data_IF_443933338664
#
_entry.id   IF_443933338664
#
_cell.length_a   1.000
_cell.length_b   1.000
_cell.length_c   1.000
_cell.angle_alpha   90.00
_cell.angle_beta   90.00
_cell.angle_gamma   90.00
#
_symmetry.space_group_name_H-M   'P 1'
#
loop_
_entity.id
_entity.type
_entity.pdbx_description
1 polymer ?
#
# COMPACT_ATOMS: atom_id res chain seq x y z
N UNK A 1 7.07 -26.40 -15.28
CA UNK A 1 6.90 -25.37 -15.61
C UNK A 1 7.59 -24.12 -15.17
N UNK A 2 8.26 -22.70 -15.39
CA UNK A 2 8.28 -21.86 -14.40
C UNK A 2 7.47 -20.93 -14.28
N UNK A 3 7.40 -20.46 -12.74
CA UNK A 3 6.56 -19.98 -12.34
C UNK A 3 7.38 -17.96 -11.51
N UNK A 4 6.55 -16.96 -12.02
CA UNK A 4 6.75 -16.05 -11.34
C UNK A 4 6.83 -15.75 -9.79
N UNK A 5 7.69 -15.59 -8.93
CA UNK A 5 7.36 -14.62 -7.90
C UNK A 5 6.50 -13.75 -7.29
N UNK A 6 5.56 -13.98 -6.45
CA UNK A 6 4.69 -13.04 -6.46
C UNK A 6 4.51 -12.65 -5.13
N UNK A 7 4.29 -11.52 -5.11
CA UNK A 7 3.96 -11.39 -3.05
C UNK A 7 2.77 -10.04 -2.89
N UNK A 8 2.33 -10.24 -1.56
CA UNK A 8 1.49 -9.07 -1.09
C UNK A 8 1.87 -8.31 0.27
N UNK A 9 0.95 -7.62 0.97
CA UNK A 9 0.86 -6.95 1.98
C UNK A 9 -0.21 -7.90 2.78
N UNK A 10 -0.03 -8.29 4.35
CA UNK A 10 -1.21 -8.56 4.94
C UNK A 10 -2.53 -7.02 5.02
N UNK A 11 -3.24 -8.04 5.02
CA UNK A 11 -4.70 -7.02 4.85
C UNK A 11 -5.05 -6.29 6.74
N UNK A 12 -3.56 -5.51 6.55
CA UNK A 12 -4.05 -5.01 8.68
C UNK A 12 -3.71 -3.38 7.82
N UNK A 13 -3.62 -2.52 9.02
CA UNK A 13 -3.36 -0.99 9.37
C UNK A 13 -1.71 -1.15 9.37
N UNK A 14 -1.18 -0.25 8.55
CA UNK A 14 -1.99 0.39 7.37
C UNK A 14 -1.95 0.38 5.97
N UNK A 15 -1.80 -1.18 5.64
CA UNK A 15 -1.33 -2.03 4.51
C UNK A 15 -2.84 -2.05 3.75
N UNK A 16 -4.22 -1.99 4.51
CA UNK A 16 -5.42 -2.34 3.71
C UNK A 16 -5.87 -0.68 3.09
N UNK A 17 -5.03 -0.06 3.55
CA UNK A 17 -5.55 1.26 2.67
C UNK A 17 -4.60 1.28 1.22
N UNK A 18 -5.54 1.14 0.23
CA UNK A 18 -5.21 0.63 -1.46
C UNK A 18 -3.84 1.60 -1.56
N UNK A 19 -4.14 2.85 -1.29
CA UNK A 19 -3.20 4.01 -1.47
C UNK A 19 -1.56 3.99 -0.66
N UNK A 20 -1.48 3.65 0.63
CA UNK A 20 -0.36 3.06 1.34
C UNK A 20 0.22 2.24 0.64
N UNK A 21 -0.72 1.01 0.53
CA UNK A 21 -0.28 0.28 -0.36
C UNK A 21 0.29 -0.03 -1.52
N UNK A 22 0.03 0.74 -2.65
CA UNK A 22 0.43 1.08 -3.89
C UNK A 22 1.79 1.88 -3.66
N UNK A 23 1.81 2.81 -2.74
CA UNK A 23 2.77 3.96 -2.72
C UNK A 23 4.03 3.14 -2.02
N UNK A 24 4.06 1.98 -0.81
CA UNK A 24 4.90 1.14 -0.59
C UNK A 24 5.38 -0.04 -1.61
N UNK A 25 4.62 -0.22 -2.45
CA UNK A 25 4.86 -1.11 -3.44
C UNK A 25 6.33 -0.61 -4.16
N UNK A 26 5.37 0.31 -4.99
CA UNK A 26 6.18 1.12 -6.03
C UNK A 26 7.75 1.75 -5.34
N UNK A 27 7.59 2.01 -4.44
CA UNK A 27 9.29 2.21 -3.53
C UNK A 27 9.69 1.16 -3.49
N UNK A 28 9.26 0.15 -3.08
CA UNK A 28 10.01 -1.46 -2.71
C UNK A 28 10.18 -1.85 -4.37
N UNK A 29 9.69 -2.05 -5.38
CA UNK A 29 9.82 -2.55 -6.71
C UNK A 29 11.43 -2.32 -7.49
N UNK A 30 12.13 -1.65 -7.08
CA UNK A 30 13.17 -0.75 -7.88
C UNK A 30 14.24 -1.20 -7.03
N UNK A 31 14.19 -1.77 -5.74
CA UNK A 31 14.95 -2.12 -4.91
C UNK A 31 14.80 -3.61 -4.92
N UNK A 32 13.75 -4.28 -5.10
CA UNK A 32 14.04 -5.87 -5.23
C UNK A 32 14.20 -6.64 -6.43
N UNK A 33 13.62 -5.53 -7.71
CA UNK A 33 14.04 -6.03 -8.82
C UNK A 33 15.83 -5.90 -9.31
N UNK A 34 16.34 -4.49 -8.47
CA UNK A 34 17.88 -4.93 -9.02
C UNK A 34 18.31 -5.86 -8.15
N UNK A 35 18.03 -6.77 -6.81
CA UNK A 35 18.64 -7.84 -6.11
C UNK A 35 18.52 -9.07 -6.81
N UNK A 36 17.61 -9.08 -7.56
CA UNK A 36 17.16 -10.95 -7.95
C UNK A 36 17.60 -11.16 -9.53
N UNK A 37 17.60 -10.37 -10.08
CA UNK A 37 17.54 -10.38 -11.80
C UNK A 37 16.27 -11.21 -12.47
N UNK A 38 15.65 -11.68 -11.59
CA UNK A 38 14.01 -12.00 -12.17
C UNK A 38 13.06 -11.33 -11.58
N UNK A 39 11.98 -11.31 -12.69
CA UNK A 39 10.59 -9.81 -11.89
C UNK A 39 10.19 -10.95 -10.70
N UNK A 40 10.19 -9.95 -9.99
CA UNK A 40 9.45 -10.17 -8.54
C UNK A 40 8.05 -9.43 -8.39
N UNK A 41 6.81 -9.93 -8.33
CA UNK A 41 5.79 -8.99 -8.58
C UNK A 41 4.82 -8.73 -7.42
N UNK A 42 4.05 -7.88 -7.39
CA UNK A 42 2.78 -7.53 -6.25
C UNK A 42 2.00 -8.65 -7.12
N UNK A 43 0.62 -9.43 -6.20
CA UNK A 43 -0.12 -9.97 -6.20
C UNK A 43 -1.01 -9.52 -7.16
N UNK A 44 -1.87 -8.42 -6.13
CA UNK A 44 -2.67 -7.64 -6.60
C UNK A 44 -2.35 -6.36 -7.67
N UNK A 45 -2.92 -6.51 -9.29
CA UNK A 45 -2.43 -5.78 -10.53
C UNK A 45 -2.57 -4.13 -10.10
N UNK A 46 -3.29 -3.83 -9.19
CA UNK A 46 -3.36 -2.72 -8.63
C UNK A 46 -2.51 -2.02 -8.18
N UNK A 47 -1.54 -3.01 -7.37
CA UNK A 47 -0.02 -2.56 -6.84
C UNK A 47 1.01 -2.08 -7.84
N UNK A 48 1.19 -3.12 -9.24
CA UNK A 48 1.40 -2.92 -10.06
C UNK A 48 1.65 -1.39 -11.40
N UNK A 49 0.77 -0.62 -10.48
CA UNK A 49 0.68 0.60 -11.05
C UNK A 49 1.82 1.78 -11.17
N UNK A 50 2.33 2.30 -12.03
CA UNK A 50 3.12 3.23 -11.98
C UNK A 50 2.71 4.82 -11.28
N UNK A 51 3.54 5.06 -9.79
CA UNK A 51 3.31 5.94 -9.47
C UNK A 51 4.29 7.15 -9.70
N UNK A 52 3.90 8.11 -9.99
CA UNK A 52 5.46 9.22 -10.27
C UNK A 52 5.67 9.50 -9.14
N UNK A 53 7.21 9.54 -8.69
CA UNK A 53 7.58 9.64 -7.11
C UNK A 53 7.57 10.93 -6.57
N UNK A 54 7.09 12.48 -7.19
CA UNK A 54 6.48 13.60 -6.60
C UNK A 54 4.86 13.07 -5.80
N UNK A 55 3.99 11.97 -6.39
CA UNK A 55 2.95 11.61 -5.87
C UNK A 55 3.05 10.50 -4.72
N UNK A 56 3.86 9.90 -4.56
CA UNK A 56 4.04 8.85 -3.17
C UNK A 56 4.16 9.54 -2.50
N UNK A 57 4.46 10.56 -1.68
CA UNK A 57 4.44 11.28 -0.51
C UNK A 57 2.49 12.06 -0.30
N UNK A 58 1.84 12.09 -1.62
CA UNK A 58 0.69 12.43 -1.41
C UNK A 58 -0.24 11.33 -1.16
N UNK A 59 0.11 10.25 -1.65
CA UNK A 59 -0.79 9.14 -1.12
C UNK A 59 -0.45 8.81 0.47
N UNK A 60 1.22 9.08 0.81
CA UNK A 60 0.79 8.54 1.96
C UNK A 60 0.13 9.64 3.30
N UNK A 61 0.56 10.71 2.88
CA UNK A 61 -0.57 12.11 3.24
C UNK A 61 -2.04 11.39 2.98
N UNK A 62 -2.44 11.25 1.89
CA UNK A 62 -3.56 10.60 1.87
C UNK A 62 -4.34 9.25 2.55
N UNK A 63 -3.38 8.65 2.77
CA UNK A 63 -3.71 7.52 3.87
C UNK A 63 -3.25 7.87 5.19
N UNK A 64 -3.64 9.13 5.55
CA UNK A 64 -2.92 9.74 7.23
C UNK A 64 -1.87 9.28 7.49
N UNK A 65 -0.39 8.84 6.66
CA UNK A 65 0.30 8.67 7.31
C UNK A 65 1.89 9.59 7.42
N UNK A 66 1.48 10.25 7.14
CA UNK A 66 1.94 11.52 7.16
C UNK A 66 1.35 12.58 6.81
N UNK A 67 2.54 13.37 7.13
CA UNK A 67 1.47 14.70 7.55
C UNK A 67 1.54 15.90 6.68
N UNK A 68 0.55 16.63 5.73
CA UNK A 68 0.72 17.64 4.72
C UNK A 68 1.44 18.78 5.58
N UNK A 69 2.40 19.39 4.97
CA UNK A 69 3.40 20.64 5.60
C UNK A 69 2.53 21.52 5.66
N UNK A 70 2.26 21.59 6.82
CA UNK A 70 1.82 23.22 7.67
C UNK A 70 0.70 22.78 8.34
N UNK A 71 0.13 21.57 8.54
CA UNK A 71 -0.83 21.03 8.45
C UNK A 71 -0.72 19.63 9.74
N UNK A 72 -0.98 19.87 11.01
CA UNK A 72 -0.86 18.40 11.98
C UNK A 72 0.28 17.79 11.98
N UNK A 73 0.90 17.29 13.20
CA UNK A 73 2.22 16.48 14.27
C UNK A 73 1.91 14.85 12.85
N UNK A 74 2.05 14.42 12.41
CA UNK A 74 2.30 13.57 11.67
C UNK A 74 1.55 12.32 13.03
N UNK A 75 1.12 11.17 12.92
CA UNK A 75 0.86 10.22 14.06
C UNK A 75 2.57 9.59 14.22
N UNK A 76 3.07 9.64 15.31
CA UNK A 76 4.43 9.33 15.58
C UNK A 76 4.08 7.67 15.73
N UNK A 77 4.57 7.10 14.78
CA UNK A 77 4.62 5.61 14.43
C UNK A 77 5.90 5.49 14.88
N UNK A 78 6.09 5.62 16.62
CA UNK A 78 7.05 5.15 16.79
C UNK A 78 7.42 3.48 16.56
N UNK A 79 8.41 2.72 15.99
CA UNK A 79 8.74 1.94 16.09
C UNK A 79 8.01 0.86 17.06
N UNK A 80 7.50 -0.35 16.05
CA UNK A 80 6.57 -1.31 16.05
C UNK A 80 6.86 -2.43 15.58
N UNK A 81 6.62 -3.70 16.33
CA UNK A 81 6.62 -5.09 15.93
C UNK A 81 7.76 -5.57 15.25
N UNK A 82 7.93 -7.09 15.29
CA UNK A 82 9.15 -7.66 14.38
C UNK A 82 8.39 -7.87 12.95
N UNK A 83 8.81 -8.10 12.26
CA UNK A 83 8.56 -7.70 10.86
C UNK A 83 8.60 -9.51 10.57
N UNK A 84 7.87 -9.97 9.92
CA UNK A 84 7.57 -11.23 9.36
C UNK A 84 7.20 -11.63 8.07
N UNK A 85 7.68 -12.27 7.71
CA UNK A 85 7.69 -12.73 5.99
C UNK A 85 6.97 -14.21 6.45
N UNK A 86 5.67 -14.70 5.26
CA UNK A 86 4.95 -16.03 5.18
C UNK A 86 5.48 -16.51 4.01
N UNK A 87 6.76 -17.60 3.17
CA UNK A 87 6.60 -18.33 2.12
C UNK A 87 6.30 -19.16 1.88
N UNK A 88 5.17 -19.25 1.15
CA UNK A 88 4.70 -20.63 0.36
C UNK A 88 5.92 -22.02 0.03
N UNK A 89 5.19 -22.88 0.01
CA UNK A 89 5.96 -24.31 -0.44
C UNK A 89 6.03 -24.12 -1.37
N UNK A 90 6.83 -24.11 -2.69
CA UNK A 90 7.07 -24.70 -4.38
C UNK A 90 5.55 -25.44 -4.53
N UNK A 91 4.57 -25.44 -5.84
CA UNK A 91 3.89 -26.34 -6.11
C UNK A 91 4.81 -27.21 -6.71
N UNK A 92 4.21 -28.25 -6.77
CA UNK A 92 4.81 -29.58 -7.42
C UNK A 92 4.32 -29.66 -8.89
N UNK A 93 5.74 -29.97 -10.05
CA UNK A 93 6.04 -29.54 -11.06
C UNK A 93 6.16 -28.23 -11.25
N UNK A 94 6.09 -27.12 -10.81
CA UNK A 94 6.40 -25.60 -10.88
C UNK A 94 7.71 -25.38 -10.48
N UNK A 95 9.04 -24.61 -11.38
CA UNK A 95 10.39 -24.11 -10.88
C UNK A 95 9.81 -22.65 -10.52
N UNK A 96 10.38 -22.30 -9.66
CA UNK A 96 10.53 -20.70 -9.57
C UNK A 96 11.28 -19.56 -10.63
N UNK A 97 11.20 -18.60 -11.05
CA UNK A 97 12.11 -17.99 -11.84
C UNK A 97 12.76 -17.45 -11.68
N UNK A 98 13.07 -17.15 -9.89
CA UNK A 98 14.28 -16.88 -9.31
C UNK A 98 14.37 -18.09 -7.68
N UNK A 99 14.76 -17.72 -6.88
CA UNK A 99 15.33 -18.54 -5.89
C UNK A 99 14.43 -17.63 -4.32
N UNK A 100 13.27 -18.30 -4.18
CA UNK A 100 11.99 -17.98 -3.42
C UNK A 100 12.75 -17.26 -1.96
N UNK A 101 13.37 -17.84 -1.09
CA UNK A 101 14.31 -17.44 -0.21
C UNK A 101 14.81 -16.71 -0.67
N UNK A 102 15.41 -16.26 -1.36
CA UNK A 102 16.45 -14.84 -1.66
C UNK A 102 15.50 -13.60 -2.00
N UNK A 103 14.19 -14.01 -2.63
CA UNK A 103 13.48 -13.55 -3.37
C UNK A 103 12.59 -12.33 -1.92
N UNK A 104 12.57 -13.30 -0.72
CA UNK A 104 11.84 -12.89 0.24
C UNK A 104 12.66 -12.36 1.17
N UNK A 105 14.07 -12.70 1.47
CA UNK A 105 14.70 -12.19 2.01
C UNK A 105 15.24 -10.07 1.26
N UNK A 106 14.92 -10.02 0.18
CA UNK A 106 14.82 -8.82 -0.76
C UNK A 106 13.66 -8.28 -0.33
N UNK A 107 12.73 -8.59 -0.82
CA UNK A 107 11.11 -8.27 -0.20
C UNK A 107 11.45 -7.48 0.65
N UNK A 108 11.93 -8.34 1.89
CA UNK A 108 11.81 -8.07 3.13
C UNK A 108 12.26 -6.74 3.50
N UNK A 109 13.71 -6.68 3.16
CA UNK A 109 15.05 -5.04 3.11
C UNK A 109 14.14 -4.53 2.23
N UNK A 110 13.45 -4.66 1.27
CA UNK A 110 12.90 -3.28 0.71
C UNK A 110 11.96 -2.67 1.43
N UNK A 111 11.17 -3.82 2.02
CA UNK A 111 10.22 -3.51 2.87
C UNK A 111 10.70 -2.52 4.41
N UNK A 112 11.66 -2.68 4.74
CA UNK A 112 11.96 -2.49 6.10
C UNK A 112 12.82 -0.95 5.78
N UNK A 113 13.17 -0.96 4.22
CA UNK A 113 13.98 0.12 4.14
C UNK A 113 12.62 1.41 3.77
N UNK A 114 11.71 0.86 2.97
CA UNK A 114 10.69 1.79 2.27
C UNK A 114 10.08 2.46 3.88
N UNK A 115 9.94 1.54 4.94
CA UNK A 115 9.06 2.13 6.10
C UNK A 115 10.01 2.81 7.01
N UNK A 116 11.14 3.00 7.05
CA UNK A 116 11.87 3.89 7.31
C UNK A 116 12.12 5.51 6.44
N UNK A 117 12.28 5.09 5.00
CA UNK A 117 12.54 6.18 4.47
C UNK A 117 10.90 7.06 4.21
N UNK A 118 9.80 6.27 4.42
CA UNK A 118 8.50 7.10 3.71
C UNK A 118 8.11 7.62 5.33
N UNK A 119 8.01 6.83 6.69
CA UNK A 119 7.27 6.82 7.43
C UNK A 119 8.28 7.27 8.70
N UNK A 120 9.43 7.29 9.01
CA UNK A 120 10.63 7.57 9.68
C UNK A 120 10.46 5.99 10.67
N UNK A 121 9.79 5.26 10.35
CA UNK A 121 9.61 3.91 11.18
C UNK A 121 10.82 2.90 11.25
N UNK A 122 11.40 2.64 12.35
CA UNK A 122 12.68 1.76 12.73
C UNK A 122 11.31 0.26 12.35
N UNK A 123 11.82 -0.33 11.84
CA UNK A 123 11.41 -2.30 11.54
C UNK A 123 12.47 -3.05 11.80
N UNK A 124 12.60 -4.00 13.03
CA UNK A 124 13.61 -4.93 13.16
C UNK A 124 13.59 -6.02 11.72
N UNK A 125 14.95 -6.51 11.26
CA UNK A 125 14.67 -7.49 10.00
C UNK A 125 14.01 -8.29 9.92
N UNK A 126 13.30 -8.40 8.83
CA UNK A 126 12.17 -9.61 8.55
C UNK A 126 12.52 -10.80 8.76
N UNK A 127 12.32 -11.97 9.36
CA UNK A 127 12.52 -13.00 9.41
C UNK A 127 11.12 -13.93 8.86
N UNK A 128 11.39 -15.42 8.32
CA UNK A 128 10.50 -16.09 8.02
C UNK A 128 9.41 -16.84 9.31
N UNK A 129 7.98 -17.07 8.72
CA UNK A 129 6.91 -17.49 9.90
C UNK A 129 6.81 -18.45 8.76
N UNK A 130 6.27 -19.68 9.56
CA UNK A 130 5.35 -20.75 9.32
C UNK A 130 3.65 -20.15 9.27
N UNK A 131 3.37 -19.52 10.30
CA UNK A 131 2.59 -19.04 10.69
C UNK A 131 1.73 -17.52 9.70
N UNK A 132 0.98 -18.38 8.52
CA UNK A 132 0.61 -16.73 7.79
C UNK A 132 -0.08 -15.44 8.85
N UNK A 133 -0.79 -15.97 9.52
CA UNK A 133 -1.64 -15.16 10.01
C UNK A 133 -0.06 -13.85 11.37
N UNK A 134 0.78 -14.14 10.77
CA UNK A 134 1.68 -13.45 12.02
C UNK A 134 2.16 -12.46 10.76
N UNK A 135 2.73 -13.09 9.94
CA UNK A 135 2.98 -12.15 8.62
C UNK A 135 2.34 -11.02 8.07
N UNK A 136 3.57 -10.17 7.91
CA UNK A 136 3.08 -8.77 7.02
C UNK A 136 3.72 -8.78 5.91
N UNK A 137 4.14 -9.46 5.03
CA UNK A 137 4.19 -10.05 4.11
C UNK A 137 4.50 -11.24 3.29
N UNK A 138 3.10 -11.87 2.38
CA UNK A 138 3.62 -13.19 2.24
C UNK A 138 3.88 -13.28 0.66
N UNK A 139 4.76 -14.19 0.55
CA UNK A 139 5.30 -14.53 -0.83
C UNK A 139 5.07 -15.92 -1.50
N UNK A 140 5.10 -15.97 -2.57
CA UNK A 140 4.55 -16.81 -3.29
C UNK A 140 5.06 -17.78 -4.54
N UNK A 141 4.83 -18.41 -5.63
CA UNK A 141 5.07 -18.97 -6.89
C UNK A 141 3.74 -18.48 -7.67
N UNK A 142 3.15 -17.85 -8.44
CA UNK A 142 2.20 -17.75 -9.39
C UNK A 142 1.71 -19.27 -9.80
N UNK A 143 0.71 -19.43 -10.04
CA UNK A 143 0.04 -21.08 -10.10
C UNK A 143 -0.16 -21.87 -8.84
N UNK A 144 0.82 -21.62 -7.23
CA UNK A 144 0.62 -22.25 -6.36
C UNK A 144 -0.33 -21.93 -5.40
N UNK A 145 -0.60 -22.13 -4.04
CA UNK A 145 -1.48 -21.99 -3.31
C UNK A 145 -1.09 -20.59 -2.89
N UNK A 146 -2.68 -19.55 -2.95
CA UNK A 146 -2.31 -18.60 -3.00
C UNK A 146 -3.07 -18.49 -1.24
N UNK A 147 -2.59 -17.44 -0.57
CA UNK A 147 -2.76 -17.66 0.81
C UNK A 147 -3.65 -16.98 1.16
N UNK A 148 -4.38 -17.06 1.99
CA UNK A 148 -5.40 -16.76 3.14
C UNK A 148 -4.99 -16.05 3.53
N UNK A 149 -5.45 -13.74 3.60
CA UNK A 149 -5.48 -13.11 3.27
C UNK A 149 -5.98 -11.99 4.08
N UNK A 150 -7.11 -12.31 5.18
CA UNK A 150 -8.45 -11.66 5.91
C UNK A 150 -7.84 -10.62 6.46
N UNK A 151 -8.85 -9.53 6.25
CA UNK A 151 -8.46 -8.91 6.79
C UNK A 151 -8.49 -8.39 8.31
N UNK A 152 -7.14 -8.18 8.66
CA UNK A 152 -6.93 -7.96 10.22
C UNK A 152 -6.89 -6.69 11.29
N UNK A 153 -8.18 -6.77 11.95
CA UNK A 153 -8.52 -6.09 13.49
C UNK A 153 -7.25 -5.33 14.05
N UNK A 154 -6.77 -6.23 14.49
CA UNK A 154 -5.45 -6.32 15.36
C UNK A 154 -4.50 -5.77 14.59
N UNK A 155 -3.54 -4.79 14.52
CA UNK A 155 -1.95 -5.16 13.20
C UNK A 155 -0.96 -5.53 13.91
N UNK A 156 0.04 -6.72 13.46
CA UNK A 156 1.13 -6.92 13.85
C UNK A 156 2.06 -6.44 13.63
N UNK A 157 2.19 -5.67 12.71
CA UNK A 157 3.23 -4.57 13.00
C UNK A 157 3.33 -3.48 14.07
N UNK A 158 1.97 -2.86 14.07
CA UNK A 158 1.95 -2.23 15.07
C UNK A 158 1.75 -2.46 16.45
N UNK A 159 3.03 -2.87 17.17
CA UNK A 159 3.20 -2.96 18.75
C UNK A 159 1.61 -2.59 19.54
N UNK A 160 0.77 -2.67 20.45
CA UNK A 160 -0.45 -2.43 20.71
C UNK A 160 -0.83 -0.97 20.97
N UNK A 161 0.63 -0.25 21.66
CA UNK A 161 0.64 0.99 21.98
C UNK A 161 0.16 2.22 21.89
N UNK A 162 -1.07 1.99 20.47
CA UNK A 162 -1.68 2.91 20.32
C UNK A 162 -3.27 2.97 21.21
N UNK A 163 -3.58 3.98 21.59
CA UNK A 163 -5.15 4.24 22.07
C UNK A 163 -5.98 2.99 22.65
N UNK A 164 -5.41 3.03 24.18
CA UNK A 164 -6.93 3.26 24.66
C UNK A 164 -7.78 4.42 24.93
N UNK A 165 -8.42 4.69 24.71
CA UNK A 165 -9.14 6.35 25.00
C UNK A 165 -9.11 6.65 26.29
N UNK A 166 -7.91 7.85 26.85
CA UNK A 166 -7.95 8.69 27.75
C UNK A 166 -9.66 9.48 28.10
N UNK A 167 -9.90 9.06 29.56
CA UNK A 167 -11.66 9.14 29.16
C UNK A 167 -11.62 10.60 29.27
N UNK A 168 -12.54 11.15 28.22
CA UNK A 168 -12.59 12.20 28.18
C UNK A 168 -11.94 12.68 26.47
N UNK A 169 -11.64 11.86 25.51
CA UNK A 169 -11.28 12.17 24.30
C UNK A 169 -12.55 11.88 23.30
N UNK A 170 -12.86 12.62 22.34
CA UNK A 170 -14.15 12.15 21.40
C UNK A 170 -13.61 10.51 20.61
N UNK A 171 -14.34 9.95 19.99
CA UNK A 171 -14.10 8.51 19.86
C UNK A 171 -13.66 9.51 18.35
N UNK A 172 -12.77 8.60 17.65
CA UNK A 172 -12.67 8.92 16.02
C UNK A 172 -14.20 8.56 15.44
N UNK A 173 -14.32 9.15 14.55
CA UNK A 173 -16.02 9.16 13.60
C UNK A 173 -15.55 7.74 12.88
N UNK A 174 -16.55 6.97 13.05
CA UNK A 174 -16.66 5.75 12.91
C UNK A 174 -17.36 6.03 11.29
N UNK A 175 -16.60 6.50 10.56
CA UNK A 175 -16.80 6.75 8.86
C UNK A 175 -17.19 4.59 8.44
N UNK A 176 -17.79 4.04 9.63
CA UNK A 176 -18.32 2.80 8.72
C UNK A 176 -19.56 3.30 7.13
N UNK A 177 -19.15 2.31 6.52
CA UNK A 177 -20.12 2.42 5.45
C UNK A 177 -21.36 2.50 5.68
N UNK A 178 -22.05 3.36 5.41
CA UNK A 178 -23.22 4.13 5.88
C UNK A 178 -23.94 4.63 4.01
N UNK A 179 -24.55 3.59 3.67
CA UNK A 179 -25.61 3.78 2.67
C UNK A 179 -25.38 4.78 1.35
N UNK A 180 -24.65 3.73 0.47
CA UNK A 180 -25.01 3.82 -0.67
C UNK A 180 -26.58 3.38 -0.87
N UNK A 181 -27.00 4.19 -0.71
CA UNK A 181 -28.20 4.27 -1.06
C UNK A 181 -28.66 5.07 -2.52
N UNK A 182 -28.95 4.25 -3.22
CA UNK A 182 -29.25 5.04 -4.78
C UNK A 182 -30.87 5.82 -5.13
N UNK A 183 -31.00 6.74 -5.04
CA UNK A 183 -32.07 7.35 -4.60
C UNK A 183 -31.60 9.20 -4.34
N UNK A 184 -32.43 10.27 -5.01
CA UNK A 184 -32.18 11.08 -4.73
C UNK A 184 -31.75 12.64 -5.92
N UNK A 185 -31.99 13.45 -6.56
CA UNK A 185 -31.69 14.28 -7.57
C UNK A 185 -30.72 15.21 -7.10
N UNK A 186 -29.57 14.89 -7.14
CA UNK A 186 -28.18 15.82 -6.58
C UNK A 186 -26.99 15.81 -7.28
N UNK A 187 -26.85 14.59 -8.15
CA UNK A 187 -25.91 14.59 -8.86
C UNK A 187 -25.55 15.33 -10.40
N UNK A 188 -27.15 16.00 -10.99
CA UNK A 188 -26.69 16.87 -12.35
C UNK A 188 -26.58 18.19 -11.70
N UNK A 189 -26.48 18.78 -10.90
CA UNK A 189 -26.09 20.11 -10.33
C UNK A 189 -24.65 20.09 -10.73
N UNK A 190 -23.41 19.29 -9.58
CA UNK A 190 -22.29 18.93 -9.70
C UNK A 190 -21.98 18.62 -10.87
N UNK A 191 -22.15 17.53 -12.05
CA UNK A 191 -21.62 17.28 -13.31
C UNK A 191 -21.76 18.47 -13.83
N UNK A 192 -22.49 19.09 -13.98
CA UNK A 192 -22.79 20.85 -15.25
C UNK A 192 -21.66 21.26 -14.86
N UNK A 193 -21.33 21.43 -13.47
CA UNK A 193 -20.26 22.75 -12.91
C UNK A 193 -18.90 22.42 -13.43
N UNK A 194 -18.63 21.15 -13.39
CA UNK A 194 -17.16 20.66 -14.02
C UNK A 194 -17.73 20.29 -15.29
N UNK A 195 -18.35 19.97 -16.17
CA UNK A 195 -17.84 20.50 -17.33
C UNK A 195 -17.98 21.89 -17.95
N UNK A 196 -18.70 22.87 -17.36
CA UNK A 196 -18.67 24.25 -17.35
C UNK A 196 -16.90 24.78 -17.36
N UNK A 197 -16.14 24.11 -16.50
CA UNK A 197 -15.41 24.88 -16.02
C UNK A 197 -14.33 24.07 -17.05
N UNK A 198 -14.18 23.14 -17.62
CA UNK A 198 -13.47 22.43 -18.63
C UNK A 198 -13.35 23.41 -19.55
N UNK A 199 -14.60 23.52 -20.13
CA UNK A 199 -14.88 24.25 -21.24
C UNK A 199 -14.17 25.55 -21.50
N UNK A 200 -14.51 26.20 -20.54
CA UNK A 200 -13.77 27.66 -20.11
C UNK A 200 -12.22 27.46 -20.37
N UNK A 201 -11.64 27.02 -19.58
CA UNK A 201 -10.34 26.70 -19.97
C UNK A 201 -9.76 26.05 -20.97
N UNK A 202 -10.46 25.28 -21.47
CA UNK A 202 -9.86 25.07 -23.27
C UNK A 202 -10.02 26.06 -24.44
N UNK A 203 -10.91 27.24 -23.91
CA UNK A 203 -11.03 28.15 -24.91
C UNK A 203 -10.56 29.18 -24.60
N UNK A 204 -9.86 29.42 -23.52
CA UNK A 204 -8.59 30.35 -22.93
C UNK A 204 -7.29 30.15 -23.94
N UNK A 205 -7.37 28.66 -23.80
CA UNK A 205 -6.10 28.35 -24.67
C UNK A 205 -5.85 27.99 -25.77
N UNK A 206 -6.88 28.11 -26.56
CA UNK A 206 -7.39 28.17 -28.16
C UNK A 206 -6.88 29.73 -28.45
N UNK A 207 -7.78 30.52 -27.65
CA UNK A 207 -7.74 32.25 -28.14
C UNK A 207 -5.55 32.53 -28.27
N UNK A 208 -4.89 31.74 -26.73
CA UNK A 208 -3.76 32.32 -27.15
C UNK A 208 -2.53 31.87 -28.00
N UNK A 209 -3.23 30.72 -28.79
CA UNK A 209 -2.38 30.49 -29.90
C UNK A 209 -2.63 30.80 -31.28
N UNK A 210 -3.60 31.49 -31.58
CA UNK A 210 -4.30 32.58 -32.64
C UNK A 210 -3.51 33.58 -32.57
N UNK A 211 -3.21 34.75 -31.25
CA UNK A 211 -2.37 35.58 -30.93
C UNK A 211 -0.88 35.71 -31.36
N UNK A 212 -0.27 34.64 -31.75
CA UNK A 212 1.72 34.57 -31.50
C UNK A 212 1.75 34.05 -32.82
#
# INVERSE_FOLDING_TARGET
MAGDIVWTFAQEFPFFDPRAATALAWTMAPIVGSTQGAPVLPADAGLRRGVRPGDIPLLMEAAGLRARPGTNTPPSLKVTGRCRIWVAASPAGITANAPLDKSAESIGSAFAQTMRDLLGVTIAPCTTTADVAEAQILVWIHGGPVPANPMRPIPTLVAPNIAQPLPGQPAPARTGNAGLDVGGPGIGAVLAMLVATAAAALAVRALARRAG
#
